data_IF_835976634491
#
_entry.id   IF_835976634491
#
_cell.length_a   1.000
_cell.length_b   1.000
_cell.length_c   1.000
_cell.angle_alpha   90.00
_cell.angle_beta   90.00
_cell.angle_gamma   90.00
#
_symmetry.space_group_name_H-M   'P 1'
#
loop_
_entity.id
_entity.type
_entity.pdbx_description
1 polymer ?
#
# COMPACT_ATOMS: atom_id res chain seq x y z
N UNK A 1 -2.82 -8.20 -25.03
CA UNK A 1 -1.40 -7.65 -25.47
C UNK A 1 -0.65 -7.61 -23.33
N UNK A 2 0.33 -8.78 -22.87
CA UNK A 2 0.95 -8.66 -21.60
C UNK A 2 1.09 -7.63 -21.23
N UNK A 3 0.60 -7.16 -19.94
CA UNK A 3 1.38 -6.22 -19.47
C UNK A 3 2.84 -6.42 -18.90
N UNK A 4 3.80 -5.68 -19.02
CA UNK A 4 4.91 -6.25 -18.71
C UNK A 4 5.33 -5.82 -17.12
N UNK A 5 4.86 -6.85 -16.42
CA UNK A 5 4.91 -6.04 -14.56
C UNK A 5 6.41 -6.47 -14.42
N UNK A 6 7.43 -6.30 -14.80
CA UNK A 6 8.69 -6.46 -14.71
C UNK A 6 9.04 -5.05 -14.25
N UNK A 7 8.76 -3.97 -14.76
CA UNK A 7 9.21 -2.68 -14.42
C UNK A 7 8.82 -2.45 -13.07
N UNK A 8 7.67 -2.45 -12.64
CA UNK A 8 7.30 -1.85 -11.24
C UNK A 8 7.58 -2.86 -10.26
N UNK A 9 8.91 -3.62 -10.28
CA UNK A 9 9.00 -4.46 -9.17
C UNK A 9 10.53 -3.52 -8.93
N UNK A 10 11.34 -2.74 -9.67
CA UNK A 10 12.89 -2.85 -9.59
C UNK A 10 12.31 -1.38 -8.70
N UNK A 11 11.74 -0.40 -8.49
CA UNK A 11 11.60 0.67 -7.89
C UNK A 11 11.13 0.79 -6.56
N UNK A 12 10.67 -0.60 -6.18
CA UNK A 12 10.34 -0.76 -4.64
C UNK A 12 11.42 -1.00 -3.75
N UNK A 13 12.57 -1.32 -4.64
CA UNK A 13 14.30 -1.88 -3.83
C UNK A 13 14.88 -1.00 -2.94
N UNK A 14 14.70 0.19 -3.91
CA UNK A 14 15.39 1.34 -3.05
C UNK A 14 15.14 2.18 -2.16
N UNK A 15 14.13 2.27 -2.10
CA UNK A 15 12.75 3.05 -1.42
C UNK A 15 12.75 2.61 0.26
N UNK A 16 12.19 1.71 0.56
CA UNK A 16 12.25 0.23 1.87
C UNK A 16 13.03 -0.85 1.70
N UNK A 17 13.97 -0.73 2.59
CA UNK A 17 14.60 -2.00 3.16
C UNK A 17 13.48 -3.01 4.21
N UNK A 18 12.32 -2.14 4.28
CA UNK A 18 11.02 -3.09 5.39
C UNK A 18 10.57 -4.28 4.62
N UNK A 19 10.53 -4.06 3.45
CA UNK A 19 9.70 -5.38 2.56
C UNK A 19 10.30 -6.85 2.86
N UNK A 20 11.40 -6.89 3.21
CA UNK A 20 11.78 -8.43 3.48
C UNK A 20 11.89 -8.95 4.58
N UNK A 21 11.16 -8.15 5.89
CA UNK A 21 11.05 -8.31 6.86
C UNK A 21 9.96 -8.97 8.08
N UNK A 22 8.59 -8.63 7.48
CA UNK A 22 7.06 -9.52 7.62
C UNK A 22 7.16 -10.63 7.36
N UNK A 23 7.76 -10.95 8.30
CA UNK A 23 7.26 -13.30 8.70
C UNK A 23 5.91 -13.43 9.40
N UNK A 24 4.51 -12.88 8.27
CA UNK A 24 3.47 -13.71 8.75
C UNK A 24 2.84 -14.57 7.81
N UNK A 25 2.04 -15.44 8.48
CA UNK A 25 2.07 -16.70 7.66
C UNK A 25 0.99 -15.81 6.12
N UNK A 26 1.62 -16.57 5.04
CA UNK A 26 0.88 -16.17 3.86
C UNK A 26 -0.54 -17.19 3.87
N UNK A 27 -1.77 -15.95 3.70
CA UNK A 27 -2.84 -16.60 4.15
C UNK A 27 -3.71 -16.06 2.38
N UNK A 28 -4.29 -17.50 1.71
CA UNK A 28 -4.89 -17.20 0.71
C UNK A 28 -6.18 -16.92 1.47
N UNK A 29 -6.72 -15.84 0.51
CA UNK A 29 -8.16 -15.31 0.90
C UNK A 29 -8.78 -15.63 -0.30
N UNK A 30 -10.20 -15.80 0.15
CA UNK A 30 -11.38 -15.97 -0.40
C UNK A 30 -12.08 -14.97 -1.95
N UNK A 31 -12.77 -15.36 -2.83
CA UNK A 31 -12.95 -14.19 -3.87
C UNK A 31 -14.26 -13.60 -3.34
N UNK A 32 -14.43 -13.89 -2.20
CA UNK A 32 -15.27 -12.90 -1.30
C UNK A 32 -14.99 -11.79 -0.86
N UNK A 33 -14.10 -11.63 -0.57
CA UNK A 33 -13.25 -11.05 0.23
C UNK A 33 -12.41 -9.71 -0.60
N UNK A 34 -12.19 -10.84 -1.97
CA UNK A 34 -11.65 -9.96 -3.08
C UNK A 34 -11.84 -8.12 -3.51
N UNK A 35 -13.46 -7.53 -3.05
CA UNK A 35 -13.60 -6.58 -2.99
C UNK A 35 -12.91 -5.73 -1.81
N UNK A 36 -12.64 -6.48 -0.53
CA UNK A 36 -11.37 -5.44 0.21
C UNK A 36 -10.15 -5.53 -0.17
N UNK A 37 -9.38 -6.15 -0.80
CA UNK A 37 -8.41 -5.97 -1.48
C UNK A 37 -8.15 -4.88 -2.76
N UNK A 38 -9.25 -4.75 -3.19
CA UNK A 38 -10.01 -4.19 -4.64
C UNK A 38 -9.34 -2.42 -4.15
N UNK A 39 -9.95 -2.73 -2.83
CA UNK A 39 -10.31 -0.86 -1.94
C UNK A 39 -8.34 -0.35 -1.59
N UNK A 40 -8.02 -1.83 -1.11
CA UNK A 40 -6.59 -1.32 -0.58
C UNK A 40 -5.66 -1.03 -2.10
N UNK A 41 -6.15 -1.53 -3.01
CA UNK A 41 -4.79 -1.48 -4.10
C UNK A 41 -5.55 -0.30 -5.03
N UNK A 42 -6.67 0.18 -5.03
CA UNK A 42 -7.24 1.50 -5.86
C UNK A 42 -6.64 2.82 -4.68
N UNK A 43 -6.88 2.27 -3.58
CA UNK A 43 -5.85 3.66 -2.28
C UNK A 43 -4.06 3.39 -2.90
N UNK A 44 -3.73 2.26 -2.59
CA UNK A 44 -2.06 2.02 -3.13
C UNK A 44 -1.92 2.93 -4.70
N UNK A 45 -2.75 2.48 -5.73
CA UNK A 45 -2.59 3.17 -7.04
C UNK A 45 -2.81 4.88 -6.78
N UNK A 46 -3.72 5.19 -6.08
CA UNK A 46 -3.99 6.83 -6.01
C UNK A 46 -2.49 7.19 -5.12
N UNK A 47 -2.15 6.50 -4.18
CA UNK A 47 -1.03 7.15 -3.55
C UNK A 47 0.34 7.25 -4.14
N UNK A 48 0.61 6.31 -5.28
CA UNK A 48 1.46 6.19 -6.55
C UNK A 48 1.22 7.22 -7.61
N UNK A 49 0.02 7.32 -7.65
CA UNK A 49 -0.32 8.59 -8.54
C UNK A 49 0.07 9.78 -8.23
N UNK A 50 -0.69 10.27 -7.31
CA UNK A 50 0.00 11.07 -6.30
C UNK A 50 1.31 11.65 -5.91
N UNK A 51 2.46 10.38 -5.37
CA UNK A 51 3.54 10.28 -5.67
C UNK A 51 4.73 10.65 -7.02
N UNK A 52 3.79 9.84 -8.13
CA UNK A 52 4.41 10.70 -9.56
C UNK A 52 4.33 11.56 -9.52
N UNK A 53 3.18 12.64 -9.85
CA UNK A 53 2.65 13.88 -9.95
C UNK A 53 3.48 14.53 -8.52
N UNK A 54 3.72 14.05 -7.64
CA UNK A 54 4.54 14.91 -6.71
C UNK A 54 6.09 14.92 -7.50
N UNK A 55 6.76 14.19 -7.84
CA UNK A 55 7.85 13.80 -8.01
C UNK A 55 8.27 14.91 -9.70
N UNK A 56 6.71 15.26 -10.41
CA UNK A 56 7.08 15.94 -11.41
C UNK A 56 7.19 17.13 -11.20
N UNK A 57 6.88 17.90 -10.05
CA UNK A 57 7.07 19.01 -9.55
C UNK A 57 8.70 19.83 -9.17
N UNK A 58 9.16 18.71 -8.88
CA UNK A 58 10.72 18.88 -7.91
C UNK A 58 10.50 19.25 -6.76
N UNK A 59 9.11 19.09 -5.58
CA UNK A 59 8.65 19.30 -4.48
C UNK A 59 9.17 18.08 -3.78
N UNK A 60 9.85 18.30 -2.63
CA UNK A 60 10.51 17.03 -1.18
C UNK A 60 8.57 16.08 -1.31
N UNK A 61 9.13 14.85 -2.20
CA UNK A 61 7.88 14.18 -1.74
C UNK A 61 7.19 14.17 -1.26
N UNK A 62 8.28 14.00 0.24
CA UNK A 62 6.86 14.00 1.35
C UNK A 62 5.91 14.73 1.51
N UNK A 63 6.22 16.09 1.87
CA UNK A 63 5.70 17.85 2.03
C UNK A 63 4.57 17.74 0.19
N UNK A 64 4.99 17.33 -0.61
CA UNK A 64 3.83 16.61 -1.46
C UNK A 64 2.62 15.68 -1.33
N UNK A 65 3.01 15.06 -0.72
CA UNK A 65 1.98 13.91 -0.11
C UNK A 65 1.28 14.34 0.70
N UNK A 66 1.98 14.85 1.73
CA UNK A 66 1.10 15.11 2.78
C UNK A 66 0.22 16.31 2.61
N UNK A 67 0.41 17.26 1.30
CA UNK A 67 -0.46 18.50 0.59
C UNK A 67 -2.20 17.51 0.08
N UNK A 68 -1.21 16.00 -0.83
CA UNK A 68 -1.92 15.28 -1.22
C UNK A 68 -2.84 14.24 -0.37
N UNK A 69 -3.18 15.00 0.85
CA UNK A 69 -3.73 13.99 2.43
C UNK A 69 -4.87 13.30 1.46
N UNK A 70 -5.23 13.55 0.39
CA UNK A 70 -6.94 12.62 0.12
C UNK A 70 -6.01 10.84 -0.33
N UNK A 71 -5.20 10.95 -1.03
CA UNK A 71 -4.52 9.84 -1.71
C UNK A 71 -4.18 8.35 0.64
N UNK A 72 -3.58 9.10 0.52
CA UNK A 72 -3.04 9.06 1.93
C UNK A 72 -4.13 8.39 3.22
N UNK A 73 -4.88 8.98 2.98
CA UNK A 73 -6.34 8.32 3.36
C UNK A 73 -7.18 7.71 3.29
N UNK A 74 -7.27 7.45 1.92
CA UNK A 74 -7.98 6.49 0.94
C UNK A 74 -7.37 5.14 1.33
N UNK A 75 -6.23 4.99 1.26
CA UNK A 75 -5.25 4.02 1.61
C UNK A 75 -5.75 3.32 2.77
N UNK A 76 -5.48 4.17 4.14
CA UNK A 76 -5.79 4.47 5.99
C UNK A 76 -6.74 3.79 5.71
N UNK A 77 -7.61 4.42 5.29
CA UNK A 77 -9.69 4.05 5.36
C UNK A 77 -9.60 2.89 4.90
N UNK A 78 -9.11 2.08 3.44
CA UNK A 78 -9.24 0.88 2.87
C UNK A 78 -8.67 -0.49 3.88
N UNK A 79 -7.25 -0.04 4.64
CA UNK A 79 -6.82 -0.68 5.29
C UNK A 79 -7.79 -0.80 6.67
N UNK A 80 -8.04 0.10 7.27
CA UNK A 80 -8.55 0.05 8.68
C UNK A 80 -9.71 -0.95 8.41
N UNK A 81 -10.93 -0.65 7.25
CA UNK A 81 -12.31 -1.40 6.83
C UNK A 81 -11.88 -2.79 6.58
N UNK A 82 -10.86 -3.06 5.78
CA UNK A 82 -10.43 -4.41 5.23
C UNK A 82 -10.24 -4.85 6.76
N UNK A 83 -8.91 -4.67 7.72
CA UNK A 83 -8.97 -5.26 9.20
C UNK A 83 -9.69 -5.45 10.07
N UNK A 84 -11.19 -4.32 10.13
CA UNK A 84 -11.65 -4.25 10.65
C UNK A 84 -13.04 -5.42 10.77
N UNK A 85 -13.55 -5.72 9.36
CA UNK A 85 -14.06 -6.47 8.89
C UNK A 85 -13.44 -7.83 8.57
N UNK A 86 -12.00 -7.72 8.59
CA UNK A 86 -11.11 -9.34 8.63
C UNK A 86 -9.76 -9.05 9.50
N UNK A 87 -10.28 -9.19 11.17
CA UNK A 87 -9.17 -9.20 12.18
C UNK A 87 -8.04 -10.28 11.61
N UNK A 88 -8.20 -11.10 11.94
CA UNK A 88 -6.97 -12.77 10.82
C UNK A 88 -6.14 -12.08 9.76
N UNK A 89 -6.26 -11.12 9.21
CA UNK A 89 -5.52 -10.30 8.24
C UNK A 89 -4.23 -9.51 8.83
N UNK A 90 -4.51 -8.99 10.45
CA UNK A 90 -3.20 -8.39 10.60
C UNK A 90 -2.18 -9.18 11.03
N UNK A 91 -1.23 -8.22 10.32
CA UNK A 91 0.19 -8.86 11.01
C UNK A 91 0.24 -9.98 9.98
N UNK A 92 -0.70 -10.42 8.79
CA UNK A 92 -0.31 -11.54 8.33
C UNK A 92 0.60 -10.99 6.40
N UNK A 93 0.61 -12.15 5.39
CA UNK A 93 0.92 -11.56 4.16
C UNK A 93 -0.14 -12.15 3.16
N UNK A 94 -1.36 -11.63 2.66
CA UNK A 94 -1.80 -12.07 2.09
C UNK A 94 -2.02 -11.98 0.94
N UNK A 95 -2.39 -13.40 0.27
CA UNK A 95 -1.56 -13.70 -1.28
C UNK A 95 -3.51 -13.99 -1.81
N UNK A 96 -3.14 -13.24 -3.39
CA UNK A 96 -4.64 -13.50 -3.64
C UNK A 96 -4.36 -13.11 -5.29
N UNK A 97 -4.72 -13.88 -5.88
CA UNK A 97 -4.99 -13.91 -7.72
C UNK A 97 -3.46 -13.23 -8.22
N UNK A 98 -2.35 -13.64 -7.83
CA UNK A 98 -1.12 -14.06 -8.24
C UNK A 98 -0.24 -12.59 -7.28
N UNK A 99 -0.95 -11.96 -6.67
CA UNK A 99 -0.45 -10.41 -6.05
C UNK A 99 -0.21 -11.11 -4.35
N UNK A 100 0.81 -10.30 -3.91
CA UNK A 100 0.96 -10.51 -2.44
C UNK A 100 0.88 -9.07 -1.86
N UNK A 101 0.64 -9.16 -0.98
CA UNK A 101 0.03 -8.20 -0.47
C UNK A 101 0.48 -8.16 1.85
N UNK A 102 1.86 -7.52 1.99
CA UNK A 102 1.86 -7.80 3.05
C UNK A 102 1.83 -6.59 4.42
N UNK A 103 0.04 -6.96 4.97
CA UNK A 103 -0.48 -6.14 5.24
C UNK A 103 0.59 -5.07 6.60
N UNK A 104 1.20 -5.83 7.38
CA UNK A 104 2.13 -5.15 8.59
C UNK A 104 3.49 -4.20 7.90
N UNK A 105 3.45 -4.76 6.54
CA UNK A 105 4.67 -3.60 5.72
C UNK A 105 3.39 -2.08 5.23
N UNK A 106 2.07 -2.66 4.96
CA UNK A 106 1.52 -1.48 4.37
C UNK A 106 1.12 -0.87 5.71
N UNK A 107 0.76 -1.23 6.52
CA UNK A 107 0.11 -0.13 7.75
C UNK A 107 1.09 0.61 8.37
N UNK A 108 2.44 0.10 8.51
CA UNK A 108 3.98 0.72 8.70
C UNK A 108 3.96 1.73 7.70
N UNK A 109 4.10 1.52 6.06
CA UNK A 109 3.99 2.65 5.55
C UNK A 109 3.23 3.68 5.71
N UNK A 110 2.09 3.59 6.02
CA UNK A 110 0.57 4.62 5.90
C UNK A 110 0.85 5.35 7.11
N UNK A 111 1.74 4.52 8.42
CA UNK A 111 1.98 5.45 9.81
C UNK A 111 3.23 6.36 9.94
N UNK A 112 4.04 5.46 9.29
CA UNK A 112 5.58 6.41 8.78
C UNK A 112 4.80 7.75 7.75
N UNK A 113 4.49 7.29 6.62
CA UNK A 113 4.26 9.22 5.69
C UNK A 113 3.34 9.75 6.55
N UNK A 114 2.33 9.01 7.55
CA UNK A 114 1.00 10.04 7.99
C UNK A 114 2.32 10.93 9.00
N UNK A 115 3.08 10.65 9.95
CA UNK A 115 3.85 10.73 10.64
C UNK A 115 4.90 11.72 9.98
N UNK A 116 5.23 12.08 9.05
CA UNK A 116 6.08 12.64 8.18
C UNK A 116 5.37 14.17 8.29
N UNK A 117 3.74 14.10 7.74
CA UNK A 117 2.55 14.83 7.49
C UNK A 117 2.59 15.70 8.82
N UNK A 118 3.25 15.47 9.82
CA UNK A 118 2.55 15.71 10.95
C UNK A 118 1.38 15.55 11.67
N UNK A 119 0.67 14.35 11.53
CA UNK A 119 -0.15 13.99 12.10
C UNK A 119 -0.25 13.20 13.28
#
# INVERSE_FOLDING_TARGET
MGFNLRFCLIFLVTLLPALANAAGETIQINDEDAPLLRKIDDGLSSLMDAAGNCRSTDANLYECLCTESTALKKLDSALRTALDKKPGWKGETIYHDGVTLQIPSLEKQVEDVQKQCGA
#
